data_IF_775644746491
#
_entry.id   IF_775644746491
#
_cell.length_a   1.000
_cell.length_b   1.000
_cell.length_c   1.000
_cell.angle_alpha   90.00
_cell.angle_beta   90.00
_cell.angle_gamma   90.00
#
_symmetry.space_group_name_H-M   'P 1'
#
loop_
_entity.id
_entity.type
_entity.pdbx_description
1 polymer ?
#
# COMPACT_ATOMS: atom_id res chain seq x y z
N UNK A 1 13.94 -19.59 15.80
CA UNK A 1 12.25 -18.57 16.08
C UNK A 1 11.75 -18.62 14.50
N UNK A 2 10.28 -19.33 14.18
CA UNK A 2 9.43 -19.72 13.07
C UNK A 2 8.24 -18.60 13.41
N UNK A 3 7.88 -17.73 12.49
CA UNK A 3 6.72 -16.56 12.65
C UNK A 3 5.69 -17.06 11.35
N UNK A 4 4.61 -16.44 11.53
CA UNK A 4 3.84 -16.90 10.43
C UNK A 4 3.64 -15.00 9.70
N UNK A 5 4.02 -14.53 9.01
CA UNK A 5 3.16 -13.83 8.29
C UNK A 5 2.10 -14.02 7.08
N UNK A 6 1.32 -13.13 7.72
CA UNK A 6 -0.52 -13.30 6.90
C UNK A 6 -0.93 -12.23 6.41
N UNK A 7 -1.41 -12.03 5.56
CA UNK A 7 -2.26 -10.75 4.96
C UNK A 7 -2.03 -11.01 3.00
N UNK A 8 -2.63 -9.88 2.46
CA UNK A 8 -2.67 -9.75 1.06
C UNK A 8 -3.90 -9.51 0.48
N UNK A 9 -4.69 -10.02 -0.55
CA UNK A 9 -5.05 -9.86 -1.86
C UNK A 9 -4.69 -8.25 -2.77
N UNK A 10 -4.26 -7.26 -2.32
CA UNK A 10 -3.56 -6.03 -2.75
C UNK A 10 -2.47 -6.07 -2.87
N UNK A 11 -1.72 -5.49 -3.35
CA UNK A 11 -0.64 -5.19 -3.76
C UNK A 11 0.26 -4.30 -2.08
N UNK A 12 -0.90 -4.07 -1.94
CA UNK A 12 -0.15 -2.99 -0.62
C UNK A 12 -0.31 -3.90 0.45
N UNK A 13 -0.49 -4.66 1.04
CA UNK A 13 -0.62 -5.49 1.92
C UNK A 13 0.76 -6.61 1.40
N UNK A 14 0.92 -6.95 0.80
CA UNK A 14 2.18 -7.71 0.11
C UNK A 14 3.21 -7.01 0.25
N UNK A 15 3.30 -5.73 0.13
CA UNK A 15 4.36 -4.55 0.22
C UNK A 15 4.48 -5.21 1.69
N UNK A 16 3.51 -4.80 2.52
CA UNK A 16 4.37 -4.45 3.96
C UNK A 16 5.00 -6.32 4.41
N UNK A 17 4.05 -7.26 4.08
CA UNK A 17 4.86 -8.91 4.01
C UNK A 17 5.47 -8.72 3.69
N UNK A 18 6.53 -8.64 2.46
CA UNK A 18 7.65 -8.53 1.78
C UNK A 18 8.79 -7.40 2.61
N UNK A 19 8.31 -6.15 3.19
CA UNK A 19 9.08 -5.65 4.40
C UNK A 19 9.51 -6.45 5.66
N UNK A 20 7.91 -6.96 5.97
CA UNK A 20 8.22 -7.86 7.52
C UNK A 20 9.34 -9.04 7.41
N UNK A 21 9.56 -9.81 5.87
CA UNK A 21 10.18 -10.58 5.78
C UNK A 21 11.40 -10.43 5.97
N UNK A 22 12.25 -9.18 4.61
CA UNK A 22 13.74 -8.72 4.87
C UNK A 22 13.78 -8.58 6.31
N UNK A 23 13.16 -7.78 6.94
CA UNK A 23 13.37 -7.80 8.29
C UNK A 23 13.48 -8.95 9.23
N UNK A 24 12.96 -9.63 8.93
CA UNK A 24 12.88 -11.14 9.62
C UNK A 24 14.04 -11.64 9.49
N UNK A 25 14.63 -11.84 8.19
CA UNK A 25 15.60 -12.48 7.44
C UNK A 25 16.90 -11.84 7.85
N UNK A 26 16.58 -10.72 8.08
CA UNK A 26 18.11 -9.88 9.05
C UNK A 26 18.20 -9.98 10.10
N UNK A 27 17.39 -10.64 10.43
CA UNK A 27 17.29 -10.68 12.76
C UNK A 27 17.25 -12.73 12.28
N UNK A 28 17.60 -13.00 11.43
CA UNK A 28 17.82 -14.84 11.53
C UNK A 28 16.40 -15.70 12.33
N UNK A 29 15.53 -14.92 11.38
CA UNK A 29 14.21 -14.68 12.25
C UNK A 29 13.17 -15.79 10.80
N UNK A 30 13.03 -16.98 11.13
CA UNK A 30 12.09 -18.25 9.72
C UNK A 30 10.74 -17.49 9.74
N UNK A 31 10.53 -17.18 8.38
CA UNK A 31 9.37 -16.77 8.07
C UNK A 31 8.17 -17.96 7.23
N UNK A 32 6.97 -18.28 7.97
CA UNK A 32 6.22 -19.34 7.13
C UNK A 32 5.20 -17.96 6.62
N UNK A 33 4.83 -18.28 5.25
CA UNK A 33 3.51 -17.33 4.50
C UNK A 33 2.44 -18.01 4.68
N UNK A 34 1.14 -17.24 5.09
CA UNK A 34 -0.39 -18.02 5.07
C UNK A 34 -1.10 -16.79 4.13
N UNK A 35 -1.62 -17.23 2.97
CA UNK A 35 -1.80 -16.30 2.12
C UNK A 35 -3.24 -16.86 1.22
N UNK A 36 -3.72 -16.44 0.41
CA UNK A 36 -4.70 -16.87 -0.36
C UNK A 36 -4.56 -17.42 -1.97
N UNK A 37 -5.08 -18.50 -1.93
CA UNK A 37 -5.27 -18.41 -4.04
C UNK A 37 -5.96 -17.48 -4.82
N UNK A 38 -6.71 -16.47 -4.18
CA UNK A 38 -7.44 -15.84 -4.82
C UNK A 38 -6.48 -13.89 -4.35
N UNK A 39 -6.91 -13.80 -5.41
CA UNK A 39 -5.87 -12.06 -5.40
C UNK A 39 -4.70 -12.11 -5.91
N UNK A 40 -3.65 -11.51 -5.43
CA UNK A 40 -2.49 -11.11 -6.01
C UNK A 40 -1.33 -11.73 -4.55
N UNK A 41 -1.96 -12.79 -3.97
CA UNK A 41 -0.64 -13.37 -3.31
C UNK A 41 0.12 -14.34 -3.36
N UNK A 42 -0.67 -15.23 -4.47
CA UNK A 42 0.09 -16.03 -5.15
C UNK A 42 1.41 -15.48 -6.59
N UNK A 43 0.81 -14.73 -7.31
CA UNK A 43 2.03 -13.81 -7.88
C UNK A 43 2.77 -13.00 -7.47
N UNK A 44 2.73 -12.78 -6.16
CA UNK A 44 3.85 -12.08 -5.11
C UNK A 44 4.97 -13.01 -4.72
N UNK A 45 4.45 -14.19 -4.17
CA UNK A 45 5.13 -15.14 -3.37
C UNK A 45 5.29 -16.48 -4.05
N UNK A 46 4.35 -16.94 -4.67
CA UNK A 46 4.97 -18.39 -5.71
C UNK A 46 6.29 -18.45 -5.42
N UNK A 47 7.31 -17.89 -6.56
CA UNK A 47 8.43 -17.78 -6.48
C UNK A 47 9.62 -17.25 -5.61
N UNK A 48 8.71 -16.97 -4.62
CA UNK A 48 9.66 -16.59 -3.70
C UNK A 48 10.03 -17.11 -2.25
N UNK A 49 11.53 -17.48 -2.44
CA UNK A 49 12.39 -18.56 -1.95
C UNK A 49 13.22 -18.72 -0.69
N UNK A 50 13.25 -17.43 -0.02
CA UNK A 50 12.99 -16.49 1.65
C UNK A 50 11.99 -17.30 2.33
N UNK A 51 11.04 -17.29 2.36
CA UNK A 51 10.11 -18.20 3.33
C UNK A 51 10.11 -19.75 3.62
N UNK A 52 10.46 -20.24 4.92
CA UNK A 52 10.83 -21.47 5.05
C UNK A 52 9.63 -22.06 4.15
N UNK A 53 8.20 -22.18 4.17
CA UNK A 53 7.13 -22.58 3.53
C UNK A 53 5.84 -21.33 3.55
N UNK A 54 4.94 -21.85 2.52
CA UNK A 54 4.25 -20.93 2.02
C UNK A 54 2.85 -21.55 1.76
N UNK A 55 1.69 -21.23 1.89
CA UNK A 55 -0.04 -21.94 2.24
C UNK A 55 -0.48 -21.03 1.37
N UNK A 56 -1.29 -21.26 0.21
CA UNK A 56 -2.43 -20.51 -0.56
C UNK A 56 -3.24 -20.90 0.11
N UNK A 57 -4.26 -20.87 0.62
CA UNK A 57 -5.65 -21.09 0.92
C UNK A 57 -6.64 -20.62 0.34
N UNK A 58 -7.43 -21.54 0.03
CA UNK A 58 -8.79 -21.01 -0.61
C UNK A 58 -10.02 -20.04 0.28
N UNK A 59 -8.85 -18.92 0.95
CA UNK A 59 -9.88 -18.18 1.41
C UNK A 59 -10.51 -17.35 0.93
N UNK A 60 -11.84 -16.69 1.23
CA UNK A 60 -12.73 -15.67 0.65
C UNK A 60 -13.17 -14.60 1.18
N UNK A 61 -13.64 -13.49 1.07
CA UNK A 61 -13.89 -11.92 1.38
C UNK A 61 -14.94 -11.88 1.99
N UNK A 62 -15.61 -11.85 2.90
CA UNK A 62 -17.02 -11.68 3.53
C UNK A 62 -17.75 -10.77 3.16
N UNK A 63 -17.16 -9.64 2.49
CA UNK A 63 -17.58 -8.08 2.35
C UNK A 63 -18.32 -8.37 1.10
N UNK A 64 -19.78 -7.88 0.82
CA UNK A 64 -20.36 -7.83 -0.64
C UNK A 64 -21.06 -8.93 -0.81
N UNK A 65 -21.09 -10.15 0.56
CA UNK A 65 -22.27 -10.98 0.41
C UNK A 65 -23.37 -10.84 1.09
N UNK A 66 -24.86 -11.67 0.80
CA UNK A 66 -25.92 -11.70 1.50
C UNK A 66 -25.69 -12.56 2.62
N UNK A 67 -26.80 -12.42 3.66
CA UNK A 67 -26.83 -12.72 5.20
C UNK A 67 -25.90 -14.22 4.65
N UNK A 68 -26.61 -15.33 3.87
CA UNK A 68 -26.61 -16.54 3.75
C UNK A 68 -24.84 -16.74 3.73
N UNK A 69 -24.38 -15.87 2.53
CA UNK A 69 -23.19 -16.49 2.00
C UNK A 69 -22.33 -15.41 2.69
N UNK A 70 -22.56 -14.54 3.72
CA UNK A 70 -21.44 -14.15 5.26
C UNK A 70 -21.29 -15.14 6.14
N UNK A 71 -22.58 -16.23 6.42
CA UNK A 71 -22.31 -17.65 7.21
C UNK A 71 -21.60 -18.43 6.59
N UNK A 72 -21.85 -18.70 5.56
CA UNK A 72 -20.74 -19.75 4.87
C UNK A 72 -19.24 -19.07 4.63
N UNK A 73 -19.52 -17.99 4.58
CA UNK A 73 -17.38 -17.53 4.62
C UNK A 73 -16.93 -17.74 5.89
N UNK A 74 -17.95 -17.36 6.74
CA UNK A 74 -17.12 -17.37 8.23
C UNK A 74 -17.19 -19.31 8.59
N UNK A 75 -17.89 -19.73 8.44
CA UNK A 75 -17.53 -21.36 8.53
C UNK A 75 -17.10 -21.81 7.91
N UNK A 76 -16.54 -21.20 6.46
CA UNK A 76 -15.27 -21.81 5.75
C UNK A 76 -13.99 -21.40 6.22
N UNK A 77 -13.72 -19.97 6.95
CA UNK A 77 -13.19 -19.32 7.76
C UNK A 77 -12.05 -20.10 8.88
N UNK A 78 -13.59 -20.80 9.47
CA UNK A 78 -12.97 -21.64 10.46
C UNK A 78 -12.54 -23.11 10.23
N UNK A 79 -12.96 -23.51 9.07
CA UNK A 79 -12.02 -24.86 8.82
C UNK A 79 -10.86 -24.63 8.09
N UNK A 80 -10.84 -23.29 7.58
CA UNK A 80 -9.43 -22.84 7.69
C UNK A 80 -8.33 -22.53 8.39
N UNK A 81 -9.15 -22.46 9.67
CA UNK A 81 -8.22 -21.61 10.81
C UNK A 81 -7.71 -23.33 11.43
N UNK A 82 -8.42 -24.09 11.30
CA UNK A 82 -8.26 -25.58 11.92
C UNK A 82 -7.12 -26.26 11.01
N UNK A 83 -6.96 -26.00 9.16
CA UNK A 83 -5.61 -25.94 8.73
C UNK A 83 -4.52 -25.43 9.67
N UNK A 84 -4.61 -24.21 9.69
CA UNK A 84 -3.40 -23.29 9.93
C UNK A 84 -3.08 -23.94 11.40
N UNK A 85 -3.98 -24.18 12.71
CA UNK A 85 -3.16 -24.62 13.66
C UNK A 85 -2.45 -25.94 13.16
N UNK A 86 -2.75 -26.54 12.37
CA UNK A 86 -2.37 -27.77 12.01
C UNK A 86 -0.30 -27.28 11.54
N UNK A 87 -0.83 -26.12 10.64
CA UNK A 87 0.89 -25.36 10.01
C UNK A 87 1.50 -25.22 11.21
N UNK A 88 0.61 -24.38 12.31
CA UNK A 88 1.40 -24.10 13.46
C UNK A 88 2.38 -24.88 14.48
N UNK A 89 1.80 -26.28 14.32
CA UNK A 89 2.24 -27.50 15.14
C UNK A 89 3.27 -27.79 14.44
N UNK A 90 3.02 -27.70 12.98
CA UNK A 90 4.54 -28.42 12.15
C UNK A 90 5.83 -27.74 11.47
N UNK A 91 5.43 -26.46 12.09
CA UNK A 91 6.58 -25.45 11.89
C UNK A 91 6.89 -24.73 13.30
N UNK A 92 6.36 -25.10 14.78
CA UNK A 92 6.69 -24.66 15.48
C UNK A 92 6.86 -23.19 15.79
N UNK A 93 5.49 -22.63 15.11
CA UNK A 93 5.27 -21.40 14.90
C UNK A 93 4.81 -20.78 17.04
N UNK A 94 5.63 -19.52 16.77
CA UNK A 94 5.95 -18.61 18.26
C UNK A 94 4.81 -17.28 17.78
N UNK A 95 4.60 -16.94 17.07
CA UNK A 95 4.11 -15.60 16.93
C UNK A 95 3.10 -15.84 14.98
N UNK A 96 2.23 -14.52 15.05
CA UNK A 96 1.79 -14.25 14.02
C UNK A 96 1.60 -12.67 13.50
N UNK A 97 1.74 -12.89 12.75
CA UNK A 97 2.38 -11.08 11.88
C UNK A 97 0.22 -10.93 10.55
N UNK A 98 0.10 -10.11 11.49
CA UNK A 98 -1.17 -10.17 10.10
C UNK A 98 -1.12 -8.72 9.84
N UNK A 99 -1.09 -8.40 8.62
CA UNK A 99 -1.27 -7.12 7.61
C UNK A 99 -2.75 -7.14 7.58
N UNK A 100 -3.39 -7.65 7.26
CA UNK A 100 -4.87 -7.31 7.42
C UNK A 100 -5.63 -8.44 5.94
N UNK A 101 -6.37 -7.69 5.04
CA UNK A 101 -6.91 -7.61 3.82
C UNK A 101 -8.16 -9.44 4.44
N UNK A 102 -9.01 -10.06 3.70
CA UNK A 102 -9.69 -11.23 3.71
C UNK A 102 -8.58 -12.98 4.00
N UNK A 103 -7.40 -12.41 3.13
CA UNK A 103 -6.54 -13.54 3.60
C UNK A 103 -5.95 -14.02 4.50
N UNK A 104 -5.66 -12.82 5.44
CA UNK A 104 -5.09 -12.92 6.54
C UNK A 104 -5.95 -13.54 7.67
N UNK A 105 -7.66 -13.65 7.79
CA UNK A 105 -8.55 -13.98 8.47
C UNK A 105 -8.40 -15.37 9.49
N UNK A 106 -7.96 -16.68 7.91
CA UNK A 106 -7.54 -18.10 8.68
C UNK A 106 -6.63 -18.15 9.30
N UNK A 107 -5.22 -17.56 9.63
CA UNK A 107 -4.48 -17.50 10.16
C UNK A 107 -4.29 -17.02 11.33
N UNK A 108 -5.04 -15.78 11.38
CA UNK A 108 -5.70 -14.61 12.77
C UNK A 108 -6.35 -15.24 13.58
N UNK A 109 -7.49 -16.58 12.79
CA UNK A 109 -8.25 -16.75 13.81
C UNK A 109 -7.44 -18.45 14.43
N UNK A 110 -7.11 -18.76 14.15
CA UNK A 110 -6.16 -20.10 14.30
C UNK A 110 -5.10 -19.55 15.37
N UNK A 111 -4.20 -18.19 15.26
CA UNK A 111 -3.23 -17.23 16.33
C UNK A 111 -4.28 -17.44 17.75
N UNK A 112 -5.45 -16.73 17.52
CA UNK A 112 -6.38 -16.94 19.07
C UNK A 112 -7.04 -18.31 19.58
N UNK A 113 -7.19 -18.75 19.03
CA UNK A 113 -7.50 -20.47 19.07
C UNK A 113 -6.21 -21.30 19.55
N UNK A 114 -4.99 -20.75 19.31
CA UNK A 114 -3.94 -21.72 19.52
C UNK A 114 -2.89 -20.54 20.47
N UNK A 115 -3.79 -19.87 21.36
CA UNK A 115 -3.00 -18.72 22.11
C UNK A 115 -1.64 -18.36 21.44
N UNK A 116 -1.58 -18.24 20.44
CA UNK A 116 -0.37 -17.63 20.03
C UNK A 116 -0.63 -15.86 20.19
N UNK A 117 0.78 -15.12 20.25
CA UNK A 117 0.85 -13.74 20.25
C UNK A 117 0.16 -13.37 18.21
N UNK A 118 -0.70 -12.69 18.27
CA UNK A 118 -1.12 -11.92 17.28
C UNK A 118 -0.96 -10.33 17.37
N UNK A 119 -0.16 -10.21 16.09
CA UNK A 119 0.09 -8.66 15.79
C UNK A 119 -0.22 -8.33 15.09
N UNK A 120 -0.62 -7.00 14.65
CA UNK A 120 -1.61 -6.70 13.71
C UNK A 120 -0.88 -5.60 13.25
N UNK A 121 -0.52 -5.20 11.83
CA UNK A 121 -0.69 -3.77 11.71
C UNK A 121 -1.73 -3.61 10.60
N UNK A 122 -2.49 -2.71 10.88
CA UNK A 122 -2.71 -1.68 10.06
C UNK A 122 -2.89 -1.04 9.14
N UNK A 123 -2.41 -0.60 7.87
CA UNK A 123 -1.89 0.08 6.66
C UNK A 123 -2.76 1.00 6.44
N UNK A 124 -4.02 1.24 6.75
CA UNK A 124 -4.94 2.60 6.23
C UNK A 124 -5.71 3.44 7.34
N UNK A 125 -5.85 4.35 7.14
CA UNK A 125 -6.60 5.55 8.37
C UNK A 125 -7.65 4.90 8.66
N UNK A 126 -8.92 4.36 8.09
CA UNK A 126 -9.98 3.42 8.15
C UNK A 126 -9.43 1.96 8.35
N UNK A 127 -9.47 1.46 10.01
CA UNK A 127 -9.58 0.13 9.61
C UNK A 127 -10.40 -0.51 9.16
N UNK A 128 -9.86 -1.80 8.52
CA UNK A 128 -9.95 -2.80 7.65
C UNK A 128 -11.14 -3.87 8.67
N UNK A 129 -12.48 -4.53 8.27
CA UNK A 129 -13.74 -5.01 9.16
C UNK A 129 -12.53 -6.09 10.07
N UNK A 130 -11.70 -7.09 9.38
CA UNK A 130 -11.06 -8.06 10.23
C UNK A 130 -9.74 -7.70 11.42
N UNK A 131 -9.10 -6.57 10.68
CA UNK A 131 -8.15 -5.30 11.71
C UNK A 131 -9.38 -5.47 13.03
N UNK A 132 -10.29 -4.54 12.69
CA UNK A 132 -11.61 -3.72 13.85
C UNK A 132 -11.91 -4.84 14.72
N UNK A 133 -12.08 -5.91 14.26
CA UNK A 133 -12.68 -7.27 14.95
C UNK A 133 -11.64 -7.80 15.70
N UNK A 134 -10.55 -7.97 15.53
CA UNK A 134 -9.29 -8.64 15.80
C UNK A 134 -8.62 -7.78 16.95
N UNK A 135 -8.51 -6.61 16.89
CA UNK A 135 -7.89 -5.63 17.60
C UNK A 135 -7.88 -5.62 18.87
N UNK A 136 -8.80 -6.00 19.60
CA UNK A 136 -9.20 -6.53 21.32
C UNK A 136 -8.48 -7.64 21.65
N UNK A 137 -7.96 -8.23 20.89
CA UNK A 137 -7.42 -9.77 21.07
C UNK A 137 -5.81 -9.69 20.13
N UNK A 138 -5.83 -8.99 19.78
CA UNK A 138 -3.95 -9.02 18.88
C UNK A 138 -3.32 -8.29 20.44
N UNK A 139 -1.93 -9.07 20.61
CA UNK A 139 -1.27 -8.24 21.69
C UNK A 139 -0.55 -7.52 21.46
N UNK A 140 -0.60 -6.37 19.94
CA UNK A 140 -0.17 -5.40 19.92
C UNK A 140 -0.83 -5.13 18.41
N UNK A 141 -1.38 -4.19 18.20
CA UNK A 141 -2.05 -3.14 17.15
C UNK A 141 -1.18 -2.13 17.07
N UNK A 142 -0.28 -2.05 15.38
CA UNK A 142 0.61 -0.67 14.76
C UNK A 142 -0.39 -0.28 13.70
N UNK A 143 -0.16 0.88 13.67
CA UNK A 143 -0.84 2.01 12.25
C UNK A 143 0.06 3.07 12.62
N UNK A 144 0.44 3.38 11.61
CA UNK A 144 0.73 4.70 10.97
C UNK A 144 -0.04 6.25 11.26
N UNK A 145 -1.07 5.85 11.39
CA UNK A 145 -1.80 7.11 11.92
C UNK A 145 -2.75 6.97 13.16
N UNK A 146 -2.28 5.89 14.00
CA UNK A 146 -3.05 6.19 15.34
C UNK A 146 -1.71 7.23 16.16
N UNK A 147 -2.34 7.47 17.57
CA UNK A 147 -1.55 8.03 18.65
C UNK A 147 -0.28 7.55 18.66
N UNK A 148 0.16 6.08 18.68
CA UNK A 148 1.16 5.20 18.98
C UNK A 148 1.75 5.31 17.64
N UNK A 149 2.51 6.41 16.88
CA UNK A 149 3.00 6.34 15.72
C UNK A 149 4.14 5.28 16.02
N UNK A 150 3.54 4.08 15.00
CA UNK A 150 5.08 3.14 14.38
C UNK A 150 4.84 3.61 12.78
N UNK A 151 6.74 3.71 12.68
CA UNK A 151 6.40 4.21 11.04
C UNK A 151 6.16 2.82 10.27
N UNK A 152 5.40 3.92 9.31
CA UNK A 152 4.68 2.90 7.81
C UNK A 152 6.23 2.19 7.77
N UNK A 153 6.06 0.76 6.80
CA UNK A 153 6.63 0.15 6.53
C UNK A 153 7.22 0.76 5.16
N UNK A 154 8.16 1.46 4.97
CA UNK A 154 8.12 1.64 3.37
C UNK A 154 9.83 0.94 2.63
N UNK A 155 10.03 0.61 1.70
CA UNK A 155 11.51 0.04 1.23
C UNK A 155 12.48 1.42 1.46
N UNK A 156 13.94 0.85 1.54
CA UNK A 156 14.77 2.07 2.25
C UNK A 156 15.07 2.78 0.70
N UNK A 157 15.09 2.49 -0.41
CA UNK A 157 15.45 2.95 -2.13
C UNK A 157 14.54 4.47 -1.89
N UNK A 158 13.37 4.16 -1.68
CA UNK A 158 12.46 5.49 -1.12
C UNK A 158 12.80 6.45 -0.78
N UNK A 159 13.29 6.17 0.46
CA UNK A 159 14.29 7.31 0.97
C UNK A 159 16.22 8.00 0.52
N UNK A 160 16.57 6.84 -0.49
CA UNK A 160 17.92 6.88 -0.78
C UNK A 160 17.78 7.54 -1.90
N UNK A 161 16.55 8.01 -2.56
CA UNK A 161 16.15 8.35 -3.98
C UNK A 161 15.31 9.80 -3.20
N UNK A 162 15.26 10.36 -1.91
CA UNK A 162 14.57 11.53 -1.63
C UNK A 162 15.31 12.63 -2.22
N UNK A 163 14.68 14.16 -2.41
CA UNK A 163 15.44 14.87 -2.83
C UNK A 163 14.09 16.38 -2.50
N UNK A 164 14.65 17.26 -2.10
CA UNK A 164 14.31 18.47 -2.16
C UNK A 164 13.26 19.25 -3.61
N UNK A 165 12.30 19.64 -3.44
CA UNK A 165 11.76 19.71 -4.88
C UNK A 165 12.06 21.29 -4.67
N UNK A 166 12.34 21.81 -5.74
CA UNK A 166 12.13 23.39 -5.64
C UNK A 166 11.36 24.07 -6.78
N UNK A 167 11.35 23.50 -7.97
CA UNK A 167 10.80 23.92 -9.35
C UNK A 167 10.16 23.05 -10.04
N UNK A 168 8.96 22.85 -10.66
CA UNK A 168 7.96 21.73 -11.52
C UNK A 168 8.55 21.94 -12.76
N UNK A 169 9.32 20.53 -13.14
CA UNK A 169 9.87 20.78 -14.36
C UNK A 169 8.87 19.01 -15.09
N UNK A 170 8.95 18.29 -14.04
CA UNK A 170 8.39 16.66 -14.30
C UNK A 170 7.11 16.23 -12.91
N UNK A 171 5.84 16.14 -13.83
CA UNK A 171 4.55 15.58 -12.89
C UNK A 171 4.83 14.31 -13.45
N UNK A 172 4.51 13.29 -11.59
CA UNK A 172 4.40 11.89 -12.37
C UNK A 172 3.01 11.56 -11.96
N UNK A 173 2.01 10.68 -12.77
CA UNK A 173 1.01 10.69 -12.51
C UNK A 173 0.56 9.06 -12.20
N UNK A 174 0.28 8.66 -11.27
CA UNK A 174 -0.06 7.18 -10.07
C UNK A 174 -1.01 6.53 -10.29
N UNK A 175 -2.07 5.50 -11.01
CA UNK A 175 -2.82 4.87 -11.45
C UNK A 175 -2.82 3.68 -9.74
N UNK A 176 -1.56 3.76 -9.83
CA UNK A 176 -1.17 2.26 -9.06
C UNK A 176 -1.06 1.29 -10.14
N UNK A 177 -0.76 -0.04 -9.74
CA UNK A 177 -0.19 -1.07 -10.27
C UNK A 177 -1.18 -1.98 -11.57
N UNK A 178 -2.61 -1.51 -10.87
CA UNK A 178 -3.69 -2.01 -11.72
C UNK A 178 -4.28 -0.85 -12.58
N UNK A 179 -3.64 0.53 -12.60
CA UNK A 179 -4.25 1.43 -13.18
C UNK A 179 -5.42 2.02 -12.63
N UNK A 180 -6.01 3.02 -12.78
CA UNK A 180 -6.90 3.89 -12.60
C UNK A 180 -7.32 5.00 -13.82
N UNK A 181 -8.61 4.55 -14.79
CA UNK A 181 -8.52 5.35 -15.95
C UNK A 181 -9.14 6.46 -15.68
N UNK A 182 -10.08 6.97 -14.12
CA UNK A 182 -9.57 8.64 -14.29
C UNK A 182 -8.37 9.54 -13.89
N UNK A 183 -7.11 8.76 -13.26
CA UNK A 183 -5.89 9.29 -13.35
C UNK A 183 -4.85 9.49 -14.90
N UNK A 184 -5.78 8.34 -15.55
CA UNK A 184 -5.03 8.26 -16.70
C UNK A 184 -5.45 9.06 -17.40
N UNK A 185 -6.69 9.53 -17.98
CA UNK A 185 -7.93 10.29 -18.38
C UNK A 185 -7.48 11.84 -18.32
N UNK A 186 -7.35 11.75 -17.04
CA UNK A 186 -6.97 13.23 -16.40
C UNK A 186 -5.17 13.49 -17.06
N UNK A 187 -4.39 12.75 -16.90
CA UNK A 187 -3.14 12.86 -17.57
C UNK A 187 -2.68 13.31 -19.07
N UNK A 188 -4.11 12.79 -19.67
CA UNK A 188 -3.68 12.93 -21.20
C UNK A 188 -4.70 14.66 -20.86
N UNK A 189 -5.56 14.88 -20.58
CA UNK A 189 -6.40 16.15 -20.65
C UNK A 189 -5.63 17.20 -20.22
N UNK A 190 -4.76 16.78 -19.20
CA UNK A 190 -3.44 17.97 -18.71
C UNK A 190 -2.52 18.14 -19.91
N UNK A 191 -2.14 17.29 -20.71
CA UNK A 191 -1.20 16.84 -20.83
C UNK A 191 -0.64 18.21 -22.13
N UNK A 192 -1.39 18.72 -23.00
CA UNK A 192 -1.29 20.22 -23.75
C UNK A 192 -0.59 21.31 -22.92
N UNK A 193 -1.65 21.59 -21.85
CA UNK A 193 -1.35 22.48 -20.96
C UNK A 193 0.09 22.37 -20.43
N UNK A 194 0.16 21.30 -19.68
CA UNK A 194 1.92 20.99 -19.19
C UNK A 194 3.11 21.29 -20.46
N UNK A 195 2.75 20.70 -21.10
CA UNK A 195 3.65 20.83 -22.38
C UNK A 195 3.87 22.33 -22.63
N UNK A 196 2.75 22.70 -23.13
CA UNK A 196 3.11 24.26 -23.08
C UNK A 196 3.48 25.15 -22.13
N UNK A 197 3.87 24.52 -21.08
CA UNK A 197 4.44 25.66 -19.79
C UNK A 197 5.96 24.59 -19.60
N UNK A 198 6.20 23.43 -20.83
CA UNK A 198 7.63 22.99 -20.25
C UNK A 198 7.54 21.80 -19.63
N UNK A 199 6.64 21.23 -18.74
CA UNK A 199 6.30 20.71 -18.28
C UNK A 199 6.42 18.44 -18.40
N UNK A 200 7.17 18.10 -18.16
CA UNK A 200 7.27 16.82 -18.82
C UNK A 200 6.13 16.05 -18.10
N UNK A 201 6.08 14.41 -18.65
CA UNK A 201 5.14 13.56 -18.10
C UNK A 201 5.73 12.00 -18.00
N UNK A 202 5.40 12.03 -16.44
CA UNK A 202 5.85 10.22 -15.77
C UNK A 202 4.50 9.80 -16.18
N UNK A 203 3.70 8.76 -16.56
CA UNK A 203 2.80 8.29 -16.43
C UNK A 203 2.72 6.72 -16.09
N UNK A 204 2.69 6.12 -14.96
CA UNK A 204 1.93 4.73 -14.76
C UNK A 204 0.44 4.61 -14.99
N UNK A 205 0.30 4.00 -16.27
CA UNK A 205 -0.72 3.97 -16.96
C UNK A 205 -1.78 2.44 -16.15
N UNK A 206 -0.79 1.50 -15.62
CA UNK A 206 -0.98 0.26 -14.84
C UNK A 206 -1.12 -0.97 -16.31
N UNK A 207 -1.70 -1.75 -15.82
CA UNK A 207 -1.33 -3.10 -16.63
C UNK A 207 -2.40 -3.27 -17.67
N UNK A 208 -1.51 -3.57 -18.90
CA UNK A 208 -2.48 -3.84 -20.22
C UNK A 208 -3.24 -2.31 -21.02
N UNK A 209 -2.61 -1.79 -19.89
CA UNK A 209 -2.81 0.17 -21.28
C UNK A 209 -1.80 0.49 -21.32
N UNK A 210 -1.08 0.11 -21.68
CA UNK A 210 0.52 0.57 -21.91
C UNK A 210 0.45 1.41 -23.64
N UNK A 211 0.10 0.04 -24.54
CA UNK A 211 -0.01 0.60 -25.96
C UNK A 211 -1.10 1.80 -26.25
N UNK A 212 -2.12 1.66 -25.78
CA UNK A 212 -3.06 2.51 -25.44
C UNK A 212 -2.58 4.12 -25.10
N UNK A 213 -2.02 4.41 -24.08
CA UNK A 213 -1.85 5.71 -24.22
C UNK A 213 -0.35 6.03 -24.39
N UNK A 214 0.17 4.94 -24.42
CA UNK A 214 1.84 5.44 -25.33
C UNK A 214 0.78 6.11 -26.86
N UNK A 215 0.06 5.30 -27.62
CA UNK A 215 -0.43 6.22 -28.64
C UNK A 215 -1.59 7.29 -28.60
N UNK A 216 -2.14 7.32 -27.29
CA UNK A 216 -3.00 8.65 -27.29
C UNK A 216 -2.10 9.47 -26.96
N UNK A 217 -1.15 9.71 -26.19
CA UNK A 217 -0.16 10.99 -26.31
C UNK A 217 1.13 10.84 -27.73
N UNK A 218 1.19 10.40 -28.59
CA UNK A 218 1.78 10.39 -30.01
C UNK A 218 0.45 11.34 -30.65
N UNK A 219 -0.45 10.80 -30.73
CA UNK A 219 -1.49 11.92 -31.32
C UNK A 219 -2.04 12.90 -30.52
N UNK A 220 -1.26 13.04 -29.89
CA UNK A 220 -1.81 14.60 -29.18
C UNK A 220 -0.16 15.29 -29.78
N UNK A 221 0.69 14.88 -30.59
CA UNK A 221 1.88 15.37 -30.53
C UNK A 221 2.55 15.74 -28.92
N UNK A 222 2.69 14.60 -28.20
CA UNK A 222 3.24 14.78 -26.61
C UNK A 222 3.92 14.00 -26.82
N UNK A 223 5.40 14.16 -25.75
CA UNK A 223 6.52 13.27 -25.77
C UNK A 223 6.16 13.09 -23.86
N UNK A 224 5.45 11.82 -23.62
CA UNK A 224 5.70 11.23 -22.59
C UNK A 224 6.39 9.72 -21.65
N UNK A 225 6.88 9.79 -20.59
CA UNK A 225 7.40 8.32 -20.08
C UNK A 225 6.41 7.73 -19.95
N UNK A 226 5.77 6.57 -20.67
CA UNK A 226 4.57 6.08 -20.08
C UNK A 226 5.02 4.51 -20.14
N UNK A 227 4.49 4.15 -18.60
CA UNK A 227 4.90 2.89 -18.08
C UNK A 227 3.77 2.34 -17.55
N UNK A 228 3.35 0.97 -17.55
CA UNK A 228 2.47 -0.03 -16.51
C UNK A 228 2.87 0.01 -15.45
N UNK A 229 4.00 -0.99 -15.40
CA UNK A 229 4.88 -1.13 -13.83
C UNK A 229 6.58 -0.82 -13.99
N UNK A 230 6.72 -1.07 -12.78
CA UNK A 230 8.28 0.02 -12.21
C UNK A 230 8.87 -0.98 -11.47
N UNK A 231 9.22 -2.26 -11.18
CA UNK A 231 10.15 -2.34 -9.93
C UNK A 231 10.87 -1.28 -9.63
N UNK A 232 11.53 -0.54 -10.39
CA UNK A 232 12.16 0.97 -9.87
C UNK A 232 11.19 2.08 -10.06
N UNK A 233 10.46 2.15 -9.34
CA UNK A 233 9.28 3.20 -8.79
C UNK A 233 9.92 4.49 -8.58
N UNK A 234 11.09 3.88 -7.31
CA UNK A 234 11.83 4.97 -6.56
C UNK A 234 12.92 6.01 -7.66
N UNK A 235 13.08 5.48 -8.36
CA UNK A 235 14.08 6.21 -9.68
C UNK A 235 12.85 7.19 -10.71
N UNK A 236 11.66 6.68 -11.26
CA UNK A 236 10.80 7.56 -11.15
C UNK A 236 9.83 8.79 -10.88
N UNK A 237 9.91 8.03 -9.38
CA UNK A 237 9.13 9.24 -8.49
C UNK A 237 10.51 10.06 -7.82
N UNK A 238 12.12 9.66 -8.04
CA UNK A 238 13.22 10.78 -7.72
C UNK A 238 13.28 11.73 -9.22
N UNK A 239 12.65 11.56 -10.05
CA UNK A 239 13.08 12.31 -11.70
C UNK A 239 11.69 12.91 -11.50
N UNK A 240 10.27 13.17 -10.96
CA UNK A 240 9.31 13.87 -10.59
C UNK A 240 9.38 15.02 -9.75
N UNK A 241 8.79 15.96 -9.64
CA UNK A 241 8.61 17.06 -8.81
C UNK A 241 7.34 17.37 -8.38
N UNK A 242 6.52 16.91 -8.78
CA UNK A 242 5.36 16.62 -8.24
C UNK A 242 3.92 15.43 -8.85
N UNK A 243 3.39 14.95 -7.84
CA UNK A 243 2.79 13.44 -8.01
C UNK A 243 1.27 13.90 -8.07
N UNK A 244 0.76 13.09 -9.07
CA UNK A 244 -0.63 13.01 -9.27
C UNK A 244 -1.27 11.74 -8.71
N UNK A 245 -1.75 10.85 -8.07
CA UNK A 245 -1.89 9.69 -7.53
C UNK A 245 -3.46 9.81 -6.72
N UNK A 246 -3.59 7.99 -7.02
CA UNK A 246 -4.66 8.20 -5.83
C UNK A 246 -4.02 7.61 -4.76
N UNK A 247 -4.41 7.39 -3.48
CA UNK A 247 -4.62 8.04 -2.02
C UNK A 247 -4.58 6.47 -1.31
N UNK A 248 -3.98 5.20 -1.72
CA UNK A 248 -3.33 4.35 -1.48
C UNK A 248 -2.17 4.10 0.04
N UNK A 249 -2.57 3.86 0.96
CA UNK A 249 -1.72 3.88 2.09
C UNK A 249 0.13 3.60 1.66
N UNK A 250 0.15 2.38 0.71
CA UNK A 250 1.59 2.38 0.33
C UNK A 250 2.20 3.63 0.05
N UNK A 251 1.58 3.47 -1.65
CA UNK A 251 2.14 4.62 -1.80
C UNK A 251 1.87 6.38 -1.43
N UNK A 252 1.14 6.38 -0.83
CA UNK A 252 1.21 7.39 -0.25
C UNK A 252 2.43 7.45 0.96
N UNK A 253 2.78 6.84 1.34
CA UNK A 253 4.04 6.43 2.50
C UNK A 253 4.97 6.70 1.96
N UNK A 254 5.12 5.88 0.46
CA UNK A 254 6.41 6.69 -0.43
C UNK A 254 6.67 7.71 -1.18
N UNK A 255 5.36 8.08 -1.35
CA UNK A 255 5.50 9.78 -1.91
C UNK A 255 6.29 10.48 -0.61
N UNK A 256 5.82 10.27 0.56
CA UNK A 256 6.38 10.77 2.02
C UNK A 256 8.02 10.19 1.94
N UNK A 257 8.25 9.12 1.64
CA UNK A 257 9.70 8.63 1.86
C UNK A 257 10.37 9.50 1.05
N UNK A 258 9.81 9.32 -0.25
CA UNK A 258 10.55 10.10 -1.34
C UNK A 258 10.81 11.76 -1.36
N UNK A 259 9.94 12.33 -0.16
CA UNK A 259 9.69 13.97 -0.24
C UNK A 259 9.13 14.55 -1.44
N UNK A 260 8.34 13.81 -1.86
CA UNK A 260 7.42 14.22 -3.43
C UNK A 260 6.69 14.70 -3.13
N UNK A 261 5.68 16.44 -3.10
CA UNK A 261 4.47 16.34 -3.35
C UNK A 261 3.52 16.31 -4.00
N UNK A 262 2.58 15.90 -3.21
CA UNK A 262 1.38 15.19 -4.04
C UNK A 262 0.06 15.65 -4.22
N UNK A 263 -0.79 16.26 -5.40
CA UNK A 263 -2.24 15.90 -5.41
C UNK A 263 -2.76 14.52 -5.23
N UNK A 264 -3.98 14.19 -4.32
CA UNK A 264 -4.07 13.02 -4.13
C UNK A 264 -5.55 13.31 -4.82
N UNK A 265 -6.27 12.28 -5.56
CA UNK A 265 -7.22 11.87 -6.35
C UNK A 265 -7.91 10.42 -5.12
N UNK A 266 -8.17 10.81 -4.33
CA UNK A 266 -8.88 9.28 -3.87
C UNK A 266 -9.85 8.21 -4.58
N UNK A 267 -9.88 7.16 -4.62
CA UNK A 267 -11.13 6.40 -5.19
C UNK A 267 -11.91 6.17 -4.49
N UNK A 268 -13.30 6.65 -5.11
CA UNK A 268 -14.50 6.86 -4.86
C UNK A 268 -15.52 6.02 -4.27
N UNK A 269 -15.22 4.41 -4.60
CA UNK A 269 -15.24 3.18 -4.56
C UNK A 269 -14.48 2.46 -3.03
N UNK A 270 -13.76 3.13 -2.62
CA UNK A 270 -12.70 2.30 -1.78
C UNK A 270 -13.59 2.32 -0.21
N UNK A 271 -13.37 0.95 0.00
CA UNK A 271 -14.39 0.67 1.08
C UNK A 271 -13.97 1.59 2.36
N UNK A 272 -15.03 2.11 3.16
CA UNK A 272 -15.27 2.67 4.38
C UNK A 272 -14.32 4.33 3.78
N UNK A 273 -14.35 4.98 2.75
CA UNK A 273 -13.72 5.59 1.87
C UNK A 273 -12.20 6.00 2.40
N UNK A 274 -11.47 4.81 2.79
CA UNK A 274 -9.89 4.99 3.63
C UNK A 274 -9.17 5.56 2.73
N UNK A 275 -8.76 5.99 1.11
CA UNK A 275 -8.06 6.52 0.57
C UNK A 275 -8.33 7.81 0.88
N UNK A 276 -9.47 8.25 1.14
CA UNK A 276 -9.72 9.98 1.46
C UNK A 276 -9.34 10.39 2.80
N UNK A 277 -9.51 9.74 3.55
CA UNK A 277 -8.99 9.33 4.88
C UNK A 277 -7.30 9.25 5.23
N UNK A 278 -7.13 8.45 4.32
CA UNK A 278 -5.39 8.46 4.06
C UNK A 278 -4.94 9.87 3.62
N UNK A 279 -5.00 10.24 2.51
CA UNK A 279 -4.83 11.88 1.91
C UNK A 279 -5.36 12.72 2.85
N UNK A 280 -6.27 12.86 3.48
CA UNK A 280 -6.73 14.20 4.85
C UNK A 280 -5.59 13.64 6.01
N UNK A 281 -4.68 12.76 6.43
CA UNK A 281 -4.04 13.01 7.13
C UNK A 281 -2.92 14.27 6.85
N UNK A 282 -2.39 13.87 5.46
CA UNK A 282 -1.40 14.76 5.02
C UNK A 282 -1.86 16.03 4.58
N UNK A 283 -3.30 16.61 4.51
CA UNK A 283 -4.03 17.84 3.82
C UNK A 283 -4.11 18.34 5.12
N UNK A 284 -4.39 17.45 6.66
CA UNK A 284 -4.50 18.17 8.10
C UNK A 284 -3.37 18.84 8.19
N UNK A 285 -2.15 18.18 7.74
CA UNK A 285 -0.59 18.97 8.39
C UNK A 285 -0.26 19.91 6.97
N UNK A 286 -1.38 20.43 6.25
CA UNK A 286 -1.02 21.34 4.94
C UNK A 286 0.02 20.46 3.82
N UNK A 287 0.31 19.01 3.89
CA UNK A 287 1.16 18.92 3.15
C UNK A 287 0.99 17.72 1.86
N UNK A 288 -0.33 18.03 1.46
CA UNK A 288 -1.01 17.62 0.28
C UNK A 288 -2.39 18.87 -0.10
N UNK A 289 -2.85 18.53 -1.47
CA UNK A 289 -4.00 18.81 -1.79
C UNK A 289 -5.31 17.25 -2.04
N UNK A 290 -6.51 18.00 -1.59
CA UNK A 290 -7.19 16.43 -2.16
C UNK A 290 -8.13 17.04 -3.14
N UNK A 291 -8.18 16.31 -4.64
CA UNK A 291 -9.48 16.65 -5.31
C UNK A 291 -10.46 14.85 -5.67
N UNK A 292 -11.65 15.37 -5.15
CA UNK A 292 -12.96 14.15 -5.03
C UNK A 292 -13.00 14.23 -6.62
N UNK A 293 -13.10 13.10 -7.23
CA UNK A 293 -13.09 12.16 -8.44
C UNK A 293 -14.25 12.99 -8.88
N UNK A 294 -15.67 13.46 -8.75
CA UNK A 294 -16.66 13.15 -9.21
C UNK A 294 -17.13 14.78 -9.36
N UNK A 295 -16.19 16.09 -8.41
CA UNK A 295 -16.36 16.80 -8.37
C UNK A 295 -14.97 17.86 -8.82
N UNK A 296 -14.53 17.30 -9.86
CA UNK A 296 -13.19 17.94 -10.32
C UNK A 296 -13.06 17.73 -11.63
N UNK A 297 -12.62 19.41 -11.77
CA UNK A 297 -12.68 19.12 -13.49
C UNK A 297 -10.77 19.93 -13.48
N UNK A 298 -10.47 19.34 -14.92
CA UNK A 298 -8.75 19.47 -14.85
C UNK A 298 -8.25 20.82 -14.70
N UNK A 299 -8.85 22.20 -14.90
CA UNK A 299 -8.69 23.03 -14.71
C UNK A 299 -8.70 23.52 -13.44
N UNK A 300 -8.56 22.79 -12.55
CA UNK A 300 -9.07 23.67 -10.82
C UNK A 300 -7.13 22.56 -10.35
N UNK A 301 -7.18 21.81 -11.24
CA UNK A 301 -6.30 20.87 -10.93
C UNK A 301 -4.98 21.86 -11.17
N UNK A 302 -4.92 22.28 -12.65
CA UNK A 302 -4.38 22.47 -13.40
C UNK A 302 -3.46 24.01 -12.43
N UNK A 303 -4.86 24.60 -12.01
CA UNK A 303 -4.88 25.66 -11.13
C UNK A 303 -3.81 25.44 -10.02
N UNK A 304 -4.22 24.22 -8.91
CA UNK A 304 -3.65 24.02 -7.58
C UNK A 304 -2.31 23.32 -8.57
N UNK A 305 -2.10 22.25 -8.86
CA UNK A 305 -0.29 22.40 -9.59
C UNK A 305 0.60 23.71 -9.41
N UNK A 306 0.06 24.88 -10.10
CA UNK A 306 0.85 26.28 -9.88
C UNK A 306 1.00 27.06 -8.62
N UNK A 307 -0.16 26.44 -7.91
CA UNK A 307 -0.26 27.16 -6.59
C UNK A 307 1.08 26.76 -5.15
N UNK A 308 1.72 25.56 -5.38
CA UNK A 308 1.69 24.43 -4.49
C UNK A 308 3.24 24.91 -4.13
N UNK A 309 3.70 25.71 -3.05
CA UNK A 309 5.01 25.73 -2.27
C UNK A 309 5.69 24.17 -2.61
N UNK A 310 6.01 23.93 -3.35
CA UNK A 310 7.23 22.43 -3.46
C UNK A 310 8.22 22.32 -2.51
N UNK A 311 8.92 23.83 -2.60
CA UNK A 311 10.16 23.67 -1.41
C UNK A 311 9.84 23.15 0.18
N UNK A 312 8.43 23.92 0.25
CA UNK A 312 8.17 24.33 1.99
C UNK A 312 7.81 22.15 1.90
N UNK A 313 6.84 21.62 1.12
CA UNK A 313 5.97 20.42 1.58
C UNK A 313 6.90 19.80 1.24
N UNK A 314 7.73 19.87 0.32
CA UNK A 314 8.96 18.25 0.23
C UNK A 314 10.13 19.05 1.46
N UNK A 315 10.17 19.73 2.39
CA UNK A 315 11.00 19.98 3.34
C UNK A 315 10.12 19.28 4.19
N UNK A 316 8.73 19.51 4.85
CA UNK A 316 8.25 19.14 5.94
C UNK A 316 7.54 17.34 5.69
N UNK A 317 7.59 17.15 4.76
CA UNK A 317 7.58 15.67 3.96
C UNK A 317 8.49 14.77 4.83
N UNK A 318 9.63 15.09 4.87
CA UNK A 318 10.69 14.19 5.69
C UNK A 318 9.99 13.73 6.92
N UNK A 319 9.76 14.10 7.81
CA UNK A 319 8.63 14.08 9.09
C UNK A 319 8.11 12.88 9.26
N UNK A 320 7.34 12.73 7.75
CA UNK A 320 6.23 12.02 7.73
C UNK A 320 6.21 10.72 7.13
N UNK A 321 7.79 10.15 6.98
CA UNK A 321 8.25 9.07 7.06
C UNK A 321 9.44 8.34 7.77
N UNK A 322 9.44 7.35 8.21
CA UNK A 322 10.98 6.91 8.94
C UNK A 322 11.69 5.64 8.41
N UNK A 323 12.81 6.01 8.04
CA UNK A 323 13.29 4.28 7.57
C UNK A 323 13.43 3.22 8.40
N UNK A 324 13.61 2.16 8.20
CA UNK A 324 13.52 1.17 9.12
C UNK A 324 12.07 0.34 9.36
N UNK A 325 11.25 1.15 9.07
CA UNK A 325 9.68 1.22 9.77
C UNK A 325 9.18 -0.70 10.32
N UNK A 326 10.09 -1.28 8.93
CA UNK A 326 10.02 -2.60 9.08
C UNK A 326 10.57 -3.26 10.69
N UNK A 327 11.58 -2.83 10.41
CA UNK A 327 12.49 -3.35 11.49
C UNK A 327 12.23 -2.79 12.63
N UNK A 328 11.83 -1.68 12.86
CA UNK A 328 10.84 -0.90 14.10
C UNK A 328 10.02 -2.02 14.87
N UNK A 329 8.89 -2.12 14.07
CA UNK A 329 7.77 -2.73 13.95
C UNK A 329 7.85 -4.38 14.34
N UNK A 330 8.72 -4.78 13.73
CA UNK A 330 9.72 -6.04 14.28
C UNK A 330 9.87 -6.35 15.23
N UNK A 331 10.81 -5.51 15.96
CA UNK A 331 11.33 -5.53 17.25
C UNK A 331 10.61 -4.93 18.00
N UNK A 332 9.88 -4.26 17.87
CA UNK A 332 8.39 -3.98 18.82
C UNK A 332 7.95 -5.10 18.86
N UNK A 333 7.36 -5.90 18.16
CA UNK A 333 6.51 -7.32 18.51
C UNK A 333 7.52 -8.54 18.87
N UNK A 334 8.66 -8.99 18.81
CA UNK A 334 9.79 -9.50 18.82
C UNK A 334 9.59 -9.73 20.91
N UNK A 335 10.17 -8.18 21.21
CA UNK A 335 10.42 -8.15 22.92
C UNK A 335 9.05 -8.35 23.33
N UNK A 336 7.72 -8.53 22.54
CA UNK A 336 6.63 -8.86 23.62
C UNK A 336 6.31 -10.57 23.35
N UNK A 337 6.93 -11.44 22.90
CA UNK A 337 7.10 -12.55 22.44
C UNK A 337 7.87 -13.40 23.72
N UNK A 338 7.42 -13.76 24.26
CA UNK A 338 8.10 -14.52 25.31
C UNK A 338 8.32 -16.22 25.34
#
# INVERSE_FOLDING_TARGET
MTIVLTGGGTGGHLAIVRYLLESAIKKNIECVYIGSQNGQDRAWFESETRFKAKFFLSSRGVVNQNKLGKINSLLHTFKLSKECKQIFKDYDIKAVFSVGGYSAAPASFAALFSHLPLFIHEQNSKSGSLNKLLKPFAKQFYSAFEKEIVPYPVADKFFEKARIRKELKNIIFLGGSQGAKFINDLALNLAPELQKKGINIIHQCGKNELEKYQQAYKDLNIQADVFDFSPHLEEKMQNADLAISRAGASTLFELCANTLPSIFIPYPHAAKNHQYFNAKFLQDKALCQIFMQNNTYPDEILKAIFKLNLEDISTRLKDMAQKNGADILLEKALKLIK
#
